data_IF_110863173988
#
_entry.id   IF_110863173988
#
_cell.length_a   1.000
_cell.length_b   1.000
_cell.length_c   1.000
_cell.angle_alpha   90.00
_cell.angle_beta   90.00
_cell.angle_gamma   90.00
#
_symmetry.space_group_name_H-M   'P 1'
#
loop_
_entity.id
_entity.type
_entity.pdbx_description
1 polymer ?
#
# COMPACT_ATOMS: atom_id res chain seq x y z
N UNK A 1 -10.14 -1.45 30.88
CA UNK A 1 -10.97 -0.68 31.65
C UNK A 1 -12.33 -0.23 30.84
N UNK A 2 -13.21 -0.59 31.74
CA UNK A 2 -14.58 0.02 31.38
C UNK A 2 -14.64 1.57 31.54
N UNK A 3 -14.69 2.32 30.11
CA UNK A 3 -14.79 3.44 30.02
C UNK A 3 -16.32 3.86 30.33
N UNK A 4 -16.49 4.57 31.78
CA UNK A 4 -17.91 5.27 32.66
C UNK A 4 -18.21 6.25 32.10
N UNK A 5 -19.89 6.14 31.09
CA UNK A 5 -20.17 6.91 30.65
C UNK A 5 -21.44 7.57 31.63
N UNK A 6 -20.74 8.99 32.24
CA UNK A 6 -21.64 9.56 32.99
C UNK A 6 -23.14 9.99 31.92
N UNK A 7 -24.18 9.67 32.02
CA UNK A 7 -24.71 10.11 31.37
C UNK A 7 -25.31 11.27 30.60
N UNK A 8 -24.67 11.54 28.84
CA UNK A 8 -24.99 12.45 27.93
C UNK A 8 -26.69 12.25 28.18
N UNK A 9 -26.79 13.45 27.68
CA UNK A 9 -28.36 13.80 27.72
C UNK A 9 -28.65 12.58 26.59
N UNK A 10 -29.58 11.62 26.55
CA UNK A 10 -29.68 10.41 25.27
C UNK A 10 -30.40 11.20 24.53
N UNK A 11 -30.54 11.70 23.24
CA UNK A 11 -31.51 12.88 22.49
C UNK A 11 -33.17 12.12 22.79
N UNK A 12 -33.66 13.03 22.99
CA UNK A 12 -35.03 13.00 23.54
C UNK A 12 -36.21 12.03 22.56
N UNK A 13 -36.43 11.37 22.85
CA UNK A 13 -37.37 10.40 21.16
C UNK A 13 -36.55 9.11 20.70
N UNK A 14 -35.46 8.73 21.48
CA UNK A 14 -34.77 7.30 20.65
C UNK A 14 -34.53 6.61 21.67
N UNK A 15 -34.62 5.54 21.36
CA UNK A 15 -33.92 4.20 22.55
C UNK A 15 -32.07 4.32 22.46
N UNK A 16 -31.81 4.44 23.27
CA UNK A 16 -29.87 3.69 23.23
C UNK A 16 -29.73 2.98 22.60
N UNK A 17 -30.51 1.34 22.50
CA UNK A 17 -29.97 0.19 21.88
C UNK A 17 -30.05 0.71 20.45
N UNK A 18 -31.51 1.50 19.99
CA UNK A 18 -31.24 1.64 18.41
C UNK A 18 -29.90 2.74 18.21
N UNK A 19 -29.86 3.64 18.70
CA UNK A 19 -28.72 4.45 18.67
C UNK A 19 -27.09 3.66 18.82
N UNK A 20 -27.17 2.60 19.85
CA UNK A 20 -25.59 2.00 19.85
C UNK A 20 -26.01 1.08 18.42
N UNK A 21 -26.98 0.36 18.12
CA UNK A 21 -27.06 -0.50 17.03
C UNK A 21 -26.53 0.22 15.55
N UNK A 22 -27.24 1.19 15.26
CA UNK A 22 -26.81 1.64 14.23
C UNK A 22 -25.08 2.39 14.40
N UNK A 23 -24.31 2.91 15.54
CA UNK A 23 -23.37 3.12 15.57
C UNK A 23 -22.32 1.44 14.80
N UNK A 24 -22.67 0.74 16.13
CA UNK A 24 -22.12 -0.63 15.27
C UNK A 24 -22.23 -1.26 14.25
N UNK A 25 -23.36 -1.02 13.33
CA UNK A 25 -22.99 -1.68 12.00
C UNK A 25 -22.46 -0.78 11.43
N UNK A 26 -22.12 1.19 11.69
CA UNK A 26 -21.46 1.68 10.59
C UNK A 26 -19.92 0.92 10.90
N UNK A 27 -19.52 0.87 12.13
CA UNK A 27 -17.93 0.31 12.29
C UNK A 27 -17.65 -0.83 11.93
N UNK A 28 -18.65 -1.77 11.92
CA UNK A 28 -18.52 -3.04 11.21
C UNK A 28 -18.45 -2.80 9.37
N UNK A 29 -19.39 -2.32 8.83
CA UNK A 29 -19.30 -1.92 7.30
C UNK A 29 -17.88 -1.33 7.27
N UNK A 30 -17.61 -0.11 8.00
CA UNK A 30 -16.03 0.58 7.78
C UNK A 30 -14.97 -0.33 7.58
N UNK A 31 -15.02 -1.80 8.63
CA UNK A 31 -13.86 -2.05 8.99
C UNK A 31 -14.27 -3.63 8.23
N UNK A 32 -15.11 -4.16 7.81
CA UNK A 32 -15.27 -5.55 7.27
C UNK A 32 -15.40 -5.40 5.50
N UNK A 33 -16.85 -5.10 5.68
CA UNK A 33 -17.50 -4.81 4.08
C UNK A 33 -18.52 -4.68 4.08
N UNK A 34 -19.27 -3.86 3.43
CA UNK A 34 -21.16 -3.66 3.36
C UNK A 34 -21.71 -4.63 3.52
N UNK A 35 -22.92 -4.35 4.53
CA UNK A 35 -24.16 -5.69 5.17
C UNK A 35 -23.44 -6.40 5.84
N UNK A 36 -22.38 -6.35 7.10
CA UNK A 36 -22.17 -7.07 7.70
C UNK A 36 -23.47 -7.23 8.31
N UNK A 37 -24.00 -9.21 8.72
CA UNK A 37 -24.97 -9.24 9.62
C UNK A 37 -24.54 -9.60 11.21
N UNK A 38 -24.98 -8.90 12.09
CA UNK A 38 -24.61 -8.70 13.65
C UNK A 38 -25.67 -9.94 14.07
N UNK A 39 -25.02 -10.40 15.16
CA UNK A 39 -26.22 -11.71 15.92
C UNK A 39 -26.70 -10.70 17.60
N UNK A 40 -27.98 -10.26 17.21
CA UNK A 40 -28.39 -9.45 18.18
C UNK A 40 -28.94 -10.48 19.31
N UNK A 41 -28.77 -10.85 20.62
CA UNK A 41 -28.79 -11.72 21.49
C UNK A 41 -29.92 -10.76 22.71
N UNK A 42 -30.72 -11.48 22.38
CA UNK A 42 -32.17 -11.40 23.48
C UNK A 42 -32.34 -12.47 23.94
N UNK A 43 -33.07 -12.13 25.69
CA UNK A 43 -33.26 -13.03 26.35
C UNK A 43 -34.39 -13.85 26.60
N UNK A 44 -34.68 -13.80 25.64
CA UNK A 44 -36.53 -14.80 25.35
C UNK A 44 -37.21 -14.97 26.51
N UNK A 45 -37.07 -13.63 27.02
CA UNK A 45 -38.31 -13.56 28.54
C UNK A 45 -39.29 -12.53 27.88
N UNK A 46 -40.26 -12.61 27.00
CA UNK A 46 -41.01 -11.12 26.66
C UNK A 46 -42.60 -11.78 27.41
N UNK A 47 -42.72 -12.64 27.83
CA UNK A 47 -43.83 -12.72 28.38
C UNK A 47 -43.52 -13.11 29.95
N UNK A 48 -45.02 -12.44 30.38
CA UNK A 48 -44.74 -12.19 31.85
C UNK A 48 -44.78 -13.72 32.74
N UNK A 49 -45.51 -14.36 31.97
CA UNK A 49 -45.26 -16.16 32.81
C UNK A 49 -44.25 -17.02 32.31
N UNK A 50 -43.31 -16.73 31.95
CA UNK A 50 -41.88 -16.89 31.84
C UNK A 50 -40.77 -16.18 32.33
N UNK A 51 -41.25 -14.72 32.21
CA UNK A 51 -39.97 -14.02 33.37
C UNK A 51 -39.20 -14.28 33.88
N UNK A 52 -39.60 -15.17 35.12
CA UNK A 52 -38.85 -15.49 36.01
C UNK A 52 -38.61 -17.08 36.35
N UNK A 53 -38.57 -17.43 34.88
CA UNK A 53 -38.23 -18.82 34.42
C UNK A 53 -36.56 -19.15 34.71
N UNK A 54 -36.27 -20.56 35.05
CA UNK A 54 -34.83 -20.77 35.32
C UNK A 54 -34.37 -21.52 33.99
N UNK A 55 -33.75 -20.95 32.86
CA UNK A 55 -33.75 -22.08 31.83
C UNK A 55 -33.05 -21.33 30.55
N UNK A 56 -32.19 -22.23 29.73
CA UNK A 56 -31.52 -21.04 28.59
C UNK A 56 -32.95 -21.09 27.98
N UNK A 57 -33.25 -19.58 27.50
CA UNK A 57 -34.40 -19.04 27.18
C UNK A 57 -33.68 -18.31 26.09
N UNK A 58 -32.53 -17.35 26.29
CA UNK A 58 -31.71 -16.46 25.01
C UNK A 58 -31.82 -17.27 23.63
N UNK A 59 -32.11 -15.66 22.89
CA UNK A 59 -31.95 -16.23 21.47
C UNK A 59 -30.91 -15.43 21.20
N UNK A 60 -30.19 -16.04 20.42
CA UNK A 60 -29.55 -14.40 18.98
C UNK A 60 -30.37 -14.77 17.74
N UNK A 61 -30.20 -13.26 17.24
CA UNK A 61 -31.39 -13.73 15.76
C UNK A 61 -30.26 -12.84 14.78
N UNK A 62 -29.88 -13.04 13.55
CA UNK A 62 -28.95 -12.53 12.44
C UNK A 62 -29.56 -11.37 12.19
N UNK A 63 -29.54 -9.77 12.12
CA UNK A 63 -29.99 -9.07 11.60
C UNK A 63 -29.15 -8.28 10.86
N UNK A 64 -29.52 -7.73 9.88
CA UNK A 64 -28.82 -7.13 9.01
C UNK A 64 -29.17 -5.44 8.87
N UNK A 65 -28.72 -4.24 9.26
CA UNK A 65 -29.43 -3.25 8.56
C UNK A 65 -28.35 -2.20 7.86
N UNK A 66 -28.98 -2.03 6.48
CA UNK A 66 -28.58 -1.98 5.61
C UNK A 66 -28.19 -0.14 5.59
N UNK A 67 -26.86 -0.04 5.28
CA UNK A 67 -26.57 1.20 5.45
C UNK A 67 -26.78 2.22 4.16
N UNK A 68 -27.23 3.30 4.15
CA UNK A 68 -27.74 4.11 2.95
C UNK A 68 -26.56 5.49 3.41
N UNK A 69 -25.27 5.89 2.81
CA UNK A 69 -24.58 6.86 3.55
C UNK A 69 -25.03 8.31 3.20
N UNK A 70 -26.19 8.00 2.20
CA UNK A 70 -27.15 9.54 1.63
C UNK A 70 -28.20 9.78 2.58
N UNK A 71 -28.77 8.75 3.41
CA UNK A 71 -29.70 8.88 4.06
C UNK A 71 -29.57 9.84 5.42
N UNK A 72 -30.55 10.26 6.32
CA UNK A 72 -30.21 11.18 7.65
C UNK A 72 -29.79 10.57 8.86
N UNK A 73 -29.20 10.95 9.43
CA UNK A 73 -28.91 9.96 11.11
C UNK A 73 -29.98 9.24 11.39
N UNK A 74 -30.90 10.34 11.36
CA UNK A 74 -32.27 10.17 12.14
C UNK A 74 -33.03 9.13 11.30
N UNK A 75 -33.04 8.81 10.03
CA UNK A 75 -33.68 7.50 9.00
C UNK A 75 -33.11 6.45 9.93
N UNK A 76 -31.53 5.99 9.93
CA UNK A 76 -30.64 5.53 9.98
C UNK A 76 -31.12 4.74 11.33
N UNK A 77 -31.25 5.32 12.22
CA UNK A 77 -31.31 5.00 13.41
C UNK A 77 -33.25 4.78 13.72
N UNK A 78 -34.35 5.38 13.38
CA UNK A 78 -35.38 4.56 13.24
C UNK A 78 -35.64 3.63 12.71
N UNK A 79 -34.83 3.12 11.31
CA UNK A 79 -34.46 1.68 11.41
C UNK A 79 -33.95 0.64 12.24
N UNK A 80 -32.59 1.32 12.93
CA UNK A 80 -32.42 0.39 14.05
C UNK A 80 -33.57 0.23 14.81
N UNK A 81 -34.09 0.76 15.40
CA UNK A 81 -35.25 0.59 15.88
C UNK A 81 -36.19 -0.42 16.02
N UNK A 82 -36.36 -0.02 14.68
CA UNK A 82 -37.62 -1.25 13.97
C UNK A 82 -37.38 -2.55 13.65
N UNK A 83 -36.09 -2.75 13.52
CA UNK A 83 -35.17 -4.03 13.66
C UNK A 83 -35.11 -4.41 14.84
N UNK A 84 -34.61 -4.12 16.20
CA UNK A 84 -34.72 -4.33 16.89
C UNK A 84 -36.38 -4.96 17.71
N UNK A 85 -36.80 -3.84 17.79
CA UNK A 85 -38.32 -3.90 17.54
C UNK A 85 -39.08 -5.55 17.17
N UNK A 86 -38.86 -5.71 15.92
CA UNK A 86 -39.22 -6.39 15.04
C UNK A 86 -38.59 -7.74 15.32
N UNK A 87 -37.15 -7.81 15.65
CA UNK A 87 -36.48 -9.13 16.10
C UNK A 87 -36.87 -9.58 17.75
N UNK A 88 -37.34 -8.45 18.71
CA UNK A 88 -37.81 -9.05 19.96
C UNK A 88 -39.34 -9.90 19.61
N UNK A 89 -40.31 -9.27 18.53
CA UNK A 89 -41.61 -10.59 18.33
C UNK A 89 -41.08 -11.57 17.34
N UNK A 90 -40.33 -11.51 16.69
CA UNK A 90 -39.68 -12.64 15.35
C UNK A 90 -39.39 -14.00 16.10
N UNK A 91 -38.12 -13.41 17.71
CA UNK A 91 -37.46 -14.21 18.04
C UNK A 91 -38.64 -15.82 18.84
N UNK A 92 -39.75 -15.47 18.79
CA UNK A 92 -40.80 -16.81 19.17
C UNK A 92 -40.94 -17.57 18.27
N UNK A 93 -40.79 -17.33 16.87
CA UNK A 93 -41.47 -18.08 15.47
C UNK A 93 -40.28 -19.09 15.23
N UNK A 94 -39.44 -18.79 15.40
CA UNK A 94 -37.86 -19.44 14.27
C UNK A 94 -36.95 -19.72 14.97
N UNK A 95 -36.99 -20.91 14.74
CA UNK A 95 -35.66 -21.23 15.65
C UNK A 95 -34.63 -21.76 14.42
N UNK A 96 -34.09 -20.72 14.48
CA UNK A 96 -32.69 -20.06 13.84
C UNK A 96 -31.57 -20.72 13.80
N UNK A 97 -31.26 -21.11 15.15
CA UNK A 97 -30.42 -22.29 15.44
C UNK A 97 -30.16 -23.64 15.11
N UNK A 98 -31.29 -24.22 14.98
CA UNK A 98 -31.40 -25.61 13.55
C UNK A 98 -31.18 -25.35 12.13
N UNK A 99 -31.33 -24.21 12.20
CA UNK A 99 -30.92 -23.63 10.49
C UNK A 99 -29.36 -24.15 10.23
N UNK A 100 -28.41 -24.45 11.45
CA UNK A 100 -26.90 -24.04 11.11
C UNK A 100 -26.55 -25.48 12.01
N UNK A 101 -27.31 -26.55 11.86
CA UNK A 101 -26.69 -27.94 11.96
C UNK A 101 -25.82 -28.50 10.81
N UNK A 102 -26.29 -27.84 9.66
CA UNK A 102 -25.27 -28.06 8.52
C UNK A 102 -23.56 -26.98 8.72
N UNK A 103 -22.80 -28.14 9.92
CA UNK A 103 -21.92 -27.94 10.10
C UNK A 103 -21.19 -26.78 9.60
N UNK A 104 -20.47 -25.73 10.90
CA UNK A 104 -20.12 -24.64 10.76
C UNK A 104 -20.22 -22.82 10.14
N UNK A 105 -21.66 -23.30 10.09
CA UNK A 105 -22.35 -21.52 8.94
C UNK A 105 -22.46 -21.01 10.64
N UNK A 106 -21.25 -19.75 10.79
CA UNK A 106 -21.79 -18.85 11.61
C UNK A 106 -22.88 -18.11 11.04
N UNK A 107 -23.96 -17.69 11.18
CA UNK A 107 -24.43 -16.20 10.55
C UNK A 107 -23.81 -15.21 10.71
N UNK A 108 -23.35 -14.93 12.02
CA UNK A 108 -22.94 -13.59 12.46
C UNK A 108 -21.57 -14.17 13.09
N UNK A 109 -20.64 -13.26 12.54
CA UNK A 109 -19.12 -13.33 13.57
C UNK A 109 -19.00 -12.25 14.80
N UNK A 110 -19.80 -11.44 14.56
CA UNK A 110 -20.32 -10.19 14.88
C UNK A 110 -21.60 -10.03 15.75
N UNK A 111 -21.37 -10.02 17.21
CA UNK A 111 -22.17 -9.82 18.19
C UNK A 111 -22.91 -8.45 18.55
N UNK A 112 -24.20 -8.17 19.08
CA UNK A 112 -24.61 -6.79 19.76
C UNK A 112 -25.51 -7.42 20.74
N UNK A 113 -25.04 -7.11 22.18
CA UNK A 113 -25.94 -7.84 23.53
C UNK A 113 -26.79 -5.85 24.02
N UNK A 114 -27.64 -5.92 24.82
CA UNK A 114 -28.24 -4.82 24.79
C UNK A 114 -28.93 -5.00 26.72
N UNK A 115 -28.21 -4.98 27.76
CA UNK A 115 -29.45 -5.10 28.79
C UNK A 115 -29.56 -4.16 29.66
N UNK A 116 -30.61 -4.09 30.40
CA UNK A 116 -30.97 -3.35 31.23
C UNK A 116 -30.91 -3.69 32.70
N UNK A 117 -30.14 -3.01 33.88
CA UNK A 117 -29.71 -3.85 34.57
C UNK A 117 -29.92 -2.63 35.87
N UNK A 118 -30.59 -3.49 37.12
CA UNK A 118 -30.77 -2.43 38.75
C UNK A 118 -29.60 -2.12 38.75
N UNK A 119 -29.29 -1.11 39.39
CA UNK A 119 -28.00 -0.25 39.81
C UNK A 119 -27.28 -0.78 41.03
N UNK A 120 -27.83 -1.96 41.67
CA UNK A 120 -27.03 -3.18 42.49
C UNK A 120 -26.31 -3.79 42.05
N UNK A 121 -27.16 -4.46 40.92
CA UNK A 121 -26.74 -5.65 39.85
C UNK A 121 -24.97 -4.85 39.19
N UNK A 122 -24.99 -3.53 38.40
CA UNK A 122 -24.41 -2.86 38.09
C UNK A 122 -22.82 -2.47 39.05
N UNK A 123 -23.39 -2.47 40.29
CA UNK A 123 -22.03 -2.48 41.24
C UNK A 123 -21.21 -3.14 41.47
N UNK A 124 -21.87 -4.56 40.94
CA UNK A 124 -21.47 -6.00 41.40
C UNK A 124 -20.60 -6.47 40.16
N UNK A 125 -21.50 -5.84 38.67
CA UNK A 125 -20.34 -6.21 37.36
C UNK A 125 -19.33 -5.26 37.40
N UNK A 126 -18.76 -4.00 38.01
CA UNK A 126 -18.42 -3.26 38.00
C UNK A 126 -17.06 -4.00 39.09
N UNK A 127 -17.48 -4.02 40.59
CA UNK A 127 -16.34 -4.54 41.37
C UNK A 127 -15.46 -6.25 40.91
N UNK A 128 -16.63 -7.07 39.95
CA UNK A 128 -16.28 -8.46 39.65
C UNK A 128 -16.12 -7.99 38.27
N UNK A 129 -15.17 -7.70 37.82
CA UNK A 129 -14.97 -8.21 36.14
C UNK A 129 -15.15 -9.31 35.83
N UNK A 130 -16.85 -9.75 35.46
CA UNK A 130 -17.06 -11.64 35.82
C UNK A 130 -16.36 -12.27 34.91
N UNK A 131 -15.73 -13.04 34.92
CA UNK A 131 -15.26 -13.96 34.21
C UNK A 131 -16.42 -14.64 33.65
N UNK A 132 -17.30 -14.10 32.92
CA UNK A 132 -18.12 -14.90 32.14
C UNK A 132 -17.27 -15.49 31.15
N UNK A 133 -16.94 -16.59 31.09
CA UNK A 133 -16.66 -17.74 30.48
C UNK A 133 -18.02 -18.03 30.00
N UNK A 134 -18.21 -17.90 28.59
CA UNK A 134 -19.14 -18.80 27.33
C UNK A 134 -19.08 -17.32 26.19
N UNK A 135 -18.88 -16.32 26.31
CA UNK A 135 -19.46 -15.18 25.36
C UNK A 135 -18.52 -15.71 23.77
N UNK A 136 -17.50 -15.62 24.08
CA UNK A 136 -16.05 -15.85 23.26
C UNK A 136 -16.27 -16.78 22.41
N UNK A 137 -17.18 -18.35 22.97
CA UNK A 137 -17.57 -19.17 21.93
C UNK A 137 -18.60 -19.01 20.92
N UNK A 138 -19.26 -17.88 20.57
CA UNK A 138 -20.19 -17.82 20.25
C UNK A 138 -19.91 -16.56 18.90
N UNK A 139 -18.85 -15.79 18.99
CA UNK A 139 -18.85 -14.72 18.63
C UNK A 139 -16.82 -14.18 18.47
N UNK A 140 -16.92 -13.78 17.05
CA UNK A 140 -15.20 -12.94 17.40
C UNK A 140 -15.03 -11.99 18.20
N UNK A 141 -16.00 -11.27 17.98
CA UNK A 141 -16.36 -9.75 18.76
C UNK A 141 -17.22 -9.83 19.00
N UNK A 142 -17.92 -9.39 20.45
CA UNK A 142 -19.03 -8.92 20.80
C UNK A 142 -19.13 -7.39 21.21
N UNK A 143 -20.04 -6.68 20.80
CA UNK A 143 -19.66 -5.46 21.37
C UNK A 143 -21.39 -5.34 22.36
N UNK A 144 -21.32 -5.59 23.79
CA UNK A 144 -22.30 -5.18 24.95
C UNK A 144 -22.23 -4.21 25.55
N UNK A 145 -23.86 -3.99 25.94
CA UNK A 145 -23.98 -2.73 26.40
C UNK A 145 -24.98 -3.01 27.75
N UNK A 146 -24.56 -2.57 28.72
CA UNK A 146 -25.38 -2.80 30.15
C UNK A 146 -25.77 -1.03 30.29
N UNK A 147 -26.96 -1.03 30.74
CA UNK A 147 -27.75 0.14 30.87
C UNK A 147 -28.60 -0.19 32.36
N UNK A 148 -28.20 1.40 32.68
CA UNK A 148 -28.74 1.04 34.44
C UNK A 148 -29.42 2.79 34.26
N UNK A 149 -30.06 2.94 34.88
CA UNK A 149 -31.13 4.29 35.52
C UNK A 149 -30.01 5.67 35.00
N UNK A 150 -28.68 5.74 35.62
CA UNK A 150 -28.20 6.83 35.70
C UNK A 150 -26.73 6.42 34.84
N UNK A 151 -26.42 5.22 33.78
CA UNK A 151 -24.90 5.27 33.53
C UNK A 151 -25.22 4.04 32.26
N UNK A 152 -24.88 3.60 31.18
CA UNK A 152 -24.38 2.98 30.14
C UNK A 152 -22.76 2.46 30.29
N UNK A 153 -22.66 1.19 30.11
CA UNK A 153 -21.41 0.64 30.11
C UNK A 153 -21.22 -0.28 29.10
N UNK A 154 -20.24 0.38 28.57
CA UNK A 154 -20.26 -0.25 27.10
C UNK A 154 -18.60 -1.22 27.23
N UNK A 155 -18.59 -2.38 26.87
CA UNK A 155 -17.26 -3.22 26.44
C UNK A 155 -17.46 -4.20 25.46
N UNK A 156 -16.49 -4.61 24.94
CA UNK A 156 -15.74 -5.69 23.74
C UNK A 156 -15.40 -6.57 24.62
N UNK A 157 -16.21 -7.91 24.48
CA UNK A 157 -15.65 -9.47 24.53
C UNK A 157 -15.26 -10.12 23.03
N UNK A 158 -13.80 -10.56 23.14
CA UNK A 158 -13.41 -10.86 21.68
C UNK A 158 -12.70 -12.12 22.09
N UNK A 159 -12.60 -13.45 20.39
CA UNK A 159 -11.63 -13.76 20.84
C UNK A 159 -10.00 -13.58 20.83
N UNK A 160 -9.12 -14.13 21.33
CA UNK A 160 -7.87 -13.65 21.75
C UNK A 160 -7.34 -14.65 20.57
N UNK A 161 -7.46 -15.41 20.21
CA UNK A 161 -6.88 -16.68 19.13
C UNK A 161 -7.37 -15.57 17.61
N UNK A 162 -7.93 -14.90 17.56
CA UNK A 162 -8.53 -13.69 16.38
C UNK A 162 -7.57 -12.69 16.57
N UNK A 163 -8.03 -12.06 17.59
CA UNK A 163 -8.00 -10.18 17.71
C UNK A 163 -6.71 -9.94 18.61
N UNK A 164 -6.60 -8.92 18.64
CA UNK A 164 -5.27 -8.24 19.68
C UNK A 164 -5.73 -7.29 20.88
N UNK A 165 -5.30 -6.93 21.61
CA UNK A 165 -5.74 -5.78 22.41
C UNK A 165 -5.56 -4.65 22.04
N UNK A 166 -4.50 -4.37 21.03
CA UNK A 166 -4.07 -3.09 20.63
C UNK A 166 -5.45 -2.67 19.46
N UNK A 167 -5.39 -4.02 18.16
CA UNK A 167 -6.69 -3.98 17.30
C UNK A 167 -8.00 -3.39 17.78
N UNK A 168 -8.94 -4.45 19.24
CA UNK A 168 -10.10 -4.16 19.50
C UNK A 168 -9.81 -2.24 20.30
N UNK A 169 -8.71 -2.09 20.94
CA UNK A 169 -8.72 -0.63 21.17
C UNK A 169 -8.88 0.66 20.28
N UNK A 170 -8.15 0.12 18.69
CA UNK A 170 -8.28 1.04 17.94
C UNK A 170 -9.97 0.76 17.42
N UNK A 171 -10.66 -0.37 17.55
CA UNK A 171 -12.45 -0.29 17.05
C UNK A 171 -13.11 0.36 18.23
N UNK A 172 -12.61 -0.21 19.93
CA UNK A 172 -13.03 0.90 20.54
C UNK A 172 -12.91 2.29 20.37
N UNK A 173 -11.54 3.14 19.65
CA UNK A 173 -11.62 3.99 19.51
C UNK A 173 -12.56 4.62 19.11
N UNK A 174 -12.25 3.96 17.65
CA UNK A 174 -13.66 4.33 16.37
C UNK A 174 -15.29 4.38 16.88
N UNK A 175 -15.25 3.03 17.64
CA UNK A 175 -16.85 3.17 17.90
C UNK A 175 -17.10 4.62 18.83
N UNK A 176 -15.93 5.33 19.75
CA UNK A 176 -16.06 5.99 20.51
C UNK A 176 -16.31 7.72 19.60
N UNK A 177 -15.57 7.37 18.72
CA UNK A 177 -16.12 8.70 17.78
C UNK A 177 -16.56 8.71 16.93
N UNK A 178 -17.19 7.48 16.48
CA UNK A 178 -18.84 7.62 15.51
C UNK A 178 -19.95 7.86 16.56
N UNK A 179 -19.96 7.57 18.45
CA UNK A 179 -20.88 7.49 18.65
C UNK A 179 -21.29 8.92 19.21
N UNK A 180 -19.88 9.64 19.42
CA UNK A 180 -20.06 11.43 20.00
C UNK A 180 -20.54 11.62 19.18
N UNK A 181 -20.20 11.59 17.12
CA UNK A 181 -20.82 12.23 15.86
C UNK A 181 -22.13 12.00 15.90
N UNK A 182 -22.81 10.45 16.54
CA UNK A 182 -23.80 10.70 15.97
C UNK A 182 -24.69 11.28 17.04
N UNK A 183 -24.41 11.49 17.87
CA UNK A 183 -25.26 12.00 19.74
C UNK A 183 -25.06 13.47 18.90
N UNK A 184 -23.60 14.17 18.89
CA UNK A 184 -24.11 15.54 18.30
C UNK A 184 -24.93 15.79 17.30
N UNK A 185 -24.68 14.67 16.11
CA UNK A 185 -25.72 14.92 14.53
C UNK A 185 -27.11 15.05 15.13
N UNK A 186 -27.80 13.97 16.21
CA UNK A 186 -29.05 13.90 16.22
C UNK A 186 -29.50 15.30 17.21
N UNK A 187 -28.50 15.90 18.26
CA UNK A 187 -28.62 17.15 18.99
C UNK A 187 -28.87 18.56 18.11
N UNK A 188 -28.06 18.30 16.54
CA UNK A 188 -28.73 18.75 16.19
C UNK A 188 -29.89 18.82 14.86
N UNK A 189 -30.95 17.59 15.01
CA UNK A 189 -32.01 17.76 14.61
C UNK A 189 -31.65 16.39 13.79
N UNK A 190 -30.81 15.70 13.65
CA UNK A 190 -30.84 14.14 12.57
C UNK A 190 -30.90 13.99 11.26
N UNK A 191 -31.18 15.60 10.96
CA UNK A 191 -31.33 15.57 9.37
C UNK A 191 -30.21 15.38 8.27
N UNK A 192 -28.80 15.49 9.05
CA UNK A 192 -27.41 15.53 8.36
C UNK A 192 -27.05 13.94 7.99
N UNK A 193 -26.35 14.04 6.53
CA UNK A 193 -26.28 12.54 6.29
C UNK A 193 -25.11 12.24 6.95
N UNK A 194 -25.36 10.43 6.94
CA UNK A 194 -24.46 9.36 7.43
C UNK A 194 -23.29 9.41 6.83
N UNK A 195 -22.93 9.99 5.58
CA UNK A 195 -21.63 9.95 5.21
C UNK A 195 -20.67 11.44 6.17
N UNK A 196 -21.35 12.31 6.41
CA UNK A 196 -20.85 13.42 7.27
C UNK A 196 -20.32 13.01 8.64
N UNK A 197 -20.81 12.20 9.18
CA UNK A 197 -20.09 11.65 10.40
C UNK A 197 -18.96 11.52 10.39
N UNK A 198 -17.85 11.72 11.19
CA UNK A 198 -16.52 12.02 11.72
C UNK A 198 -16.44 10.39 12.35
N UNK A 199 -15.87 9.52 11.45
CA UNK A 199 -15.38 8.18 11.58
C UNK A 199 -13.99 8.05 12.18
N UNK A 200 -12.91 8.20 12.08
CA UNK A 200 -11.54 8.43 11.92
C UNK A 200 -11.06 8.72 13.42
N UNK A 201 -11.27 7.68 14.71
CA UNK A 201 -10.68 8.33 15.90
C UNK A 201 -8.76 9.25 16.19
N UNK A 202 -8.94 9.87 16.94
CA UNK A 202 -7.86 10.47 17.00
C UNK A 202 -6.64 9.35 17.60
N UNK A 203 -7.28 8.15 17.80
CA UNK A 203 -5.46 6.96 17.90
C UNK A 203 -5.45 6.45 17.21
N UNK A 204 -6.64 6.37 15.89
CA UNK A 204 -6.15 5.85 14.34
C UNK A 204 -5.45 7.20 13.79
N UNK A 205 -5.68 7.78 14.23
CA UNK A 205 -4.62 9.37 13.50
C UNK A 205 -3.18 9.09 14.00
N UNK A 206 -3.08 9.00 15.24
CA UNK A 206 -2.08 8.94 16.01
C UNK A 206 -0.95 7.49 15.44
N UNK A 207 -2.21 6.51 14.76
CA UNK A 207 -1.18 5.22 14.38
C UNK A 207 -0.83 5.28 13.33
N UNK A 208 -1.69 6.20 12.50
CA UNK A 208 -1.07 6.50 10.96
C UNK A 208 -0.16 7.51 10.64
N UNK A 209 -0.02 8.59 11.71
CA UNK A 209 0.96 9.65 11.25
C UNK A 209 2.38 8.92 12.42
N UNK A 210 1.96 8.25 13.24
CA UNK A 210 3.52 7.47 13.41
C UNK A 210 4.17 6.54 12.85
N UNK A 211 3.28 5.78 11.84
CA UNK A 211 4.25 5.35 10.69
C UNK A 211 4.63 6.00 9.70
N UNK A 212 4.42 7.44 9.46
CA UNK A 212 4.90 8.03 8.57
C UNK A 212 6.47 8.62 8.86
N UNK A 213 7.03 7.78 7.73
CA UNK A 213 8.64 8.49 7.82
C UNK A 213 9.09 9.82 7.22
N UNK A 214 9.16 10.73 7.44
CA UNK A 214 9.84 12.10 6.82
C UNK A 214 11.10 11.99 6.66
N UNK A 215 11.32 12.00 5.08
CA UNK A 215 12.27 11.98 4.67
C UNK A 215 12.73 13.89 5.00
N UNK A 216 14.18 13.92 5.02
CA UNK A 216 14.68 15.39 4.76
C UNK A 216 15.15 15.42 3.28
N UNK A 217 13.67 16.72 2.57
CA UNK A 217 14.32 16.52 1.68
C UNK A 217 15.57 17.64 1.11
N UNK A 218 15.54 18.56 1.65
CA UNK A 218 17.01 19.59 1.26
C UNK A 218 17.69 19.48 1.35
N UNK A 219 18.23 17.99 1.26
CA UNK A 219 19.62 17.49 0.65
C UNK A 219 19.62 16.26 -0.41
N UNK A 220 18.27 16.04 -1.11
CA UNK A 220 17.95 15.81 -2.18
C UNK A 220 18.57 16.69 -3.36
N UNK A 221 19.26 15.74 -4.50
CA UNK A 221 19.75 16.12 -5.36
C UNK A 221 18.97 15.02 -6.80
N UNK A 222 19.64 15.97 -8.78
CA UNK A 222 19.16 14.98 -9.15
C UNK A 222 20.12 14.00 -9.24
N UNK A 223 19.60 12.63 -10.07
CA UNK A 223 20.15 11.49 -10.02
C UNK A 223 21.59 11.39 -10.44
N UNK A 224 22.25 12.46 -11.81
CA UNK A 224 23.20 12.40 -11.86
C UNK A 224 24.04 13.11 -11.13
N UNK A 225 23.70 14.15 -10.07
CA UNK A 225 24.18 14.50 -9.45
C UNK A 225 24.84 14.17 -8.35
N UNK A 226 23.80 13.15 -7.75
CA UNK A 226 24.32 12.28 -6.97
C UNK A 226 25.40 11.10 -6.94
N UNK A 227 24.97 10.74 -8.60
CA UNK A 227 26.78 10.23 -9.27
C UNK A 227 28.03 10.77 -9.10
N UNK A 228 27.40 12.42 -9.54
CA UNK A 228 28.72 13.05 -9.50
C UNK A 228 29.30 13.42 -8.45
N UNK A 229 28.62 13.58 -7.61
CA UNK A 229 29.25 13.71 -5.75
C UNK A 229 30.12 12.56 -5.43
N UNK A 230 29.80 11.23 -5.85
CA UNK A 230 30.27 9.78 -5.01
C UNK A 230 31.45 10.06 -6.48
N UNK A 231 31.61 10.01 -7.42
CA UNK A 231 32.81 9.77 -8.40
C UNK A 231 33.83 10.73 -7.97
N UNK A 232 33.55 12.20 -7.73
CA UNK A 232 34.49 13.18 -7.01
C UNK A 232 34.99 12.99 -5.24
N UNK A 233 34.58 12.17 -4.63
CA UNK A 233 34.47 11.92 -3.14
C UNK A 233 35.64 10.35 -3.16
N UNK A 234 34.93 9.65 -4.12
CA UNK A 234 35.83 8.06 -4.45
C UNK A 234 35.41 7.79 -5.53
N UNK A 235 36.74 8.35 -6.60
CA UNK A 235 36.70 8.03 -8.10
C UNK A 235 36.78 6.49 -8.70
N UNK A 236 37.88 6.14 -7.53
CA UNK A 236 38.20 4.46 -7.90
C UNK A 236 37.63 3.09 -7.29
N UNK A 237 36.12 3.88 -6.19
CA UNK A 237 35.71 2.89 -5.97
C UNK A 237 34.77 2.44 -7.00
N UNK A 238 34.38 1.29 -6.86
CA UNK A 238 33.86 0.14 -7.88
C UNK A 238 32.24 0.06 -7.57
N UNK A 239 31.78 0.52 -8.90
CA UNK A 239 30.19 1.46 -9.13
C UNK A 239 29.66 0.18 -9.95
N UNK A 240 30.00 -0.94 -10.85
CA UNK A 240 29.68 -1.68 -11.93
C UNK A 240 30.40 -2.45 -12.14
N UNK A 241 29.77 -3.72 -12.10
CA UNK A 241 30.29 -5.09 -11.79
C UNK A 241 29.32 -6.10 -13.37
N UNK A 242 30.33 -5.98 -14.29
CA UNK A 242 29.47 -6.82 -15.24
C UNK A 242 30.52 -7.95 -15.28
N UNK A 243 29.75 -9.26 -16.78
CA UNK A 243 30.51 -10.18 -17.18
C UNK A 243 32.23 -10.20 -17.90
N UNK A 244 32.46 -8.77 -18.32
CA UNK A 244 33.36 -8.28 -19.25
C UNK A 244 34.12 -7.64 -18.39
N UNK A 245 33.98 -7.21 -17.02
CA UNK A 245 34.50 -6.35 -16.15
C UNK A 245 34.03 -5.64 -14.97
N UNK A 246 34.91 -4.96 -14.47
CA UNK A 246 34.53 -4.07 -12.92
C UNK A 246 34.95 -2.12 -13.74
N UNK A 247 34.17 -1.55 -13.39
CA UNK A 247 34.42 -0.13 -13.26
C UNK A 247 34.28 0.81 -12.39
N UNK A 248 34.91 1.57 -12.14
CA UNK A 248 34.94 2.80 -11.07
C UNK A 248 33.91 3.46 -11.68
N UNK A 249 33.79 4.17 -10.22
CA UNK A 249 32.59 5.56 -10.45
C UNK A 249 33.38 6.38 -11.49
N UNK A 250 34.77 6.79 -11.47
CA UNK A 250 35.63 8.07 -12.79
C UNK A 250 35.57 7.15 -14.22
N UNK A 251 35.78 5.38 -13.76
CA UNK A 251 35.68 4.95 -15.53
C UNK A 251 34.14 5.16 -16.26
N UNK A 252 33.56 5.12 -15.22
CA UNK A 252 32.01 5.31 -15.99
C UNK A 252 31.28 6.50 -16.38
N UNK A 253 32.10 7.23 -15.59
CA UNK A 253 31.44 8.68 -15.62
C UNK A 253 32.31 9.24 -16.91
N UNK A 254 33.25 9.18 -16.68
CA UNK A 254 34.32 9.54 -18.10
C UNK A 254 33.51 8.96 -19.61
N UNK A 255 33.01 7.85 -19.50
CA UNK A 255 32.45 7.32 -20.47
C UNK A 255 31.02 8.19 -20.87
N UNK A 256 30.06 8.18 -19.43
CA UNK A 256 28.74 8.93 -19.75
C UNK A 256 28.98 10.17 -20.32
N UNK A 257 30.14 11.02 -19.28
CA UNK A 257 29.97 12.50 -20.70
C UNK A 257 30.51 12.47 -21.89
N UNK A 258 31.46 11.76 -22.51
CA UNK A 258 31.28 11.48 -23.64
C UNK A 258 30.45 11.37 -24.51
N UNK A 259 29.66 10.31 -24.25
CA UNK A 259 28.44 10.04 -24.73
C UNK A 259 27.45 11.45 -24.41
N UNK A 260 27.32 11.47 -23.67
CA UNK A 260 26.67 13.06 -23.33
C UNK A 260 27.20 13.99 -24.42
N UNK A 261 28.43 14.18 -24.02
CA UNK A 261 28.91 15.00 -25.53
C UNK A 261 28.15 14.86 -27.30
N UNK A 262 29.00 13.93 -27.28
CA UNK A 262 27.95 13.13 -28.29
C UNK A 262 26.60 13.11 -28.86
N UNK A 263 25.43 12.91 -28.30
CA UNK A 263 24.31 13.44 -27.78
C UNK A 263 23.67 14.76 -28.18
N UNK A 264 24.81 15.95 -27.23
CA UNK A 264 24.63 16.73 -27.01
C UNK A 264 24.93 17.31 -28.61
N UNK A 265 25.80 16.84 -29.26
CA UNK A 265 26.54 16.91 -30.84
C UNK A 265 25.26 16.72 -31.89
N UNK A 266 24.75 16.08 -31.76
CA UNK A 266 23.13 15.10 -32.00
C UNK A 266 21.86 16.17 -32.28
N UNK A 267 22.33 17.16 -31.29
CA UNK A 267 21.05 17.89 -30.81
C UNK A 267 20.15 17.16 -29.88
N UNK A 268 20.57 16.52 -29.10
CA UNK A 268 19.56 16.11 -27.69
C UNK A 268 19.71 17.33 -26.65
N UNK A 269 18.39 17.43 -26.16
CA UNK A 269 18.66 18.31 -24.94
C UNK A 269 17.81 17.80 -24.15
N UNK A 270 17.93 19.01 -22.96
CA UNK A 270 16.97 18.89 -21.85
C UNK A 270 15.62 18.50 -21.85
N UNK A 271 14.39 17.30 -21.43
CA UNK A 271 13.54 16.86 -21.25
C UNK A 271 13.08 16.37 -23.05
N UNK A 272 14.21 15.93 -23.92
CA UNK A 272 13.93 15.32 -24.83
C UNK A 272 13.93 13.59 -24.81
N UNK A 273 13.18 12.85 -24.69
CA UNK A 273 12.88 11.29 -24.84
C UNK A 273 13.83 10.94 -25.44
N UNK A 274 14.90 10.12 -25.06
CA UNK A 274 15.85 9.03 -25.89
C UNK A 274 15.61 7.78 -24.69
N UNK A 275 15.44 7.15 -26.24
CA UNK A 275 14.83 5.13 -25.81
C UNK A 275 16.52 4.97 -25.63
N UNK A 276 16.37 3.48 -24.92
CA UNK A 276 17.81 2.74 -24.82
C UNK A 276 17.36 1.36 -25.04
N UNK A 277 17.70 0.68 -26.17
CA UNK A 277 17.30 -0.63 -26.49
C UNK A 277 18.48 -1.57 -26.76
N UNK A 278 18.83 -1.88 -25.37
CA UNK A 278 19.90 -2.80 -25.03
C UNK A 278 20.12 -3.85 -24.15
N UNK A 279 20.68 -4.92 -23.93
CA UNK A 279 20.52 -6.24 -22.62
C UNK A 279 21.43 -5.37 -21.60
N UNK A 280 21.50 -5.88 -20.01
CA UNK A 280 22.33 -5.29 -19.27
C UNK A 280 23.63 -5.80 -19.16
N UNK A 281 23.97 -4.57 -19.75
CA UNK A 281 25.43 -4.65 -20.16
C UNK A 281 25.94 -2.99 -19.70
N UNK A 282 27.22 -3.10 -19.56
CA UNK A 282 27.95 -1.60 -19.18
C UNK A 282 27.21 -0.60 -20.31
N UNK A 283 26.62 -0.74 -21.24
CA UNK A 283 26.29 0.36 -22.50
C UNK A 283 24.90 1.11 -21.67
N UNK A 284 24.43 -0.03 -21.44
CA UNK A 284 22.73 0.41 -20.66
C UNK A 284 23.25 1.85 -19.35
N UNK A 285 24.00 1.24 -18.35
CA UNK A 285 24.24 2.18 -17.20
C UNK A 285 25.04 3.68 -18.11
N UNK A 286 25.89 3.28 -19.20
CA UNK A 286 26.48 4.57 -19.59
C UNK A 286 25.54 4.98 -20.42
N UNK A 287 24.51 4.93 -21.10
CA UNK A 287 23.54 5.62 -21.85
C UNK A 287 23.11 6.10 -20.72
N UNK A 288 22.32 5.39 -19.80
CA UNK A 288 21.42 5.93 -18.72
C UNK A 288 22.15 7.47 -18.24
N UNK A 289 23.17 7.40 -17.40
CA UNK A 289 24.02 8.47 -17.00
C UNK A 289 24.38 9.39 -18.08
N UNK A 290 24.38 9.15 -19.32
CA UNK A 290 24.47 10.55 -20.30
C UNK A 290 23.23 10.99 -20.42
N UNK A 291 22.30 10.29 -20.52
CA UNK A 291 21.02 10.73 -20.55
C UNK A 291 20.96 11.63 -19.76
N UNK A 292 21.30 11.12 -17.99
CA UNK A 292 20.44 11.74 -17.11
C UNK A 292 21.10 13.57 -16.98
N UNK A 293 22.61 13.19 -17.16
CA UNK A 293 23.47 14.40 -17.48
C UNK A 293 23.15 15.43 -18.35
N UNK A 294 22.38 15.46 -19.57
CA UNK A 294 21.97 16.50 -20.28
C UNK A 294 20.38 16.98 -20.04
N UNK A 295 19.80 16.47 -18.90
CA UNK A 295 18.53 16.02 -18.47
C UNK A 295 17.59 16.11 -19.43
N UNK A 296 18.32 14.86 -19.95
CA UNK A 296 17.22 14.19 -21.10
C UNK A 296 16.29 13.46 -20.63
N UNK A 297 15.24 12.65 -21.01
CA UNK A 297 14.01 11.56 -20.53
C UNK A 297 14.80 10.41 -20.88
N UNK A 298 14.93 9.49 -20.25
CA UNK A 298 15.40 7.89 -20.59
C UNK A 298 14.25 7.17 -20.49
N UNK A 299 14.11 6.66 -21.55
CA UNK A 299 13.18 5.25 -22.24
C UNK A 299 14.02 4.26 -22.56
N UNK A 300 13.37 3.67 -20.98
CA UNK A 300 14.13 2.04 -21.66
C UNK A 300 13.55 0.97 -22.07
N UNK A 301 14.01 0.49 -22.92
CA UNK A 301 13.10 -0.79 -24.01
C UNK A 301 13.78 -1.92 -23.54
N UNK A 302 13.25 -3.09 -23.75
CA UNK A 302 13.45 -4.36 -23.32
C UNK A 302 13.93 -5.03 -25.12
N UNK A 303 14.74 -5.14 -25.85
CA UNK A 303 15.16 -5.78 -26.63
C UNK A 303 14.31 -6.94 -26.96
N UNK A 304 13.74 -7.51 -26.10
CA UNK A 304 12.85 -8.93 -26.52
C UNK A 304 11.25 -8.51 -26.91
N UNK A 305 10.99 -6.99 -26.91
CA UNK A 305 9.70 -6.91 -27.50
C UNK A 305 9.43 -6.85 -29.11
N UNK A 306 8.65 -7.22 -29.37
CA UNK A 306 7.90 -6.96 -30.86
C UNK A 306 8.21 -5.76 -31.09
N UNK A 307 8.59 -5.69 -32.66
CA UNK A 307 9.33 -4.04 -32.80
C UNK A 307 8.05 -3.52 -33.23
N UNK A 308 6.60 -4.19 -33.73
CA UNK A 308 5.76 -2.94 -33.47
C UNK A 308 5.30 -2.59 -31.62
N UNK A 309 5.59 -2.94 -30.82
CA UNK A 309 5.80 -2.26 -29.45
C UNK A 309 6.56 -1.48 -29.60
N UNK A 310 7.58 -1.36 -29.53
CA UNK A 310 9.15 -0.62 -29.77
C UNK A 310 8.73 0.62 -30.86
N UNK A 311 8.38 0.57 -31.64
CA UNK A 311 8.00 1.35 -32.59
C UNK A 311 6.95 2.45 -32.22
N UNK A 312 5.47 1.62 -31.42
CA UNK A 312 4.64 2.41 -30.71
C UNK A 312 5.51 3.19 -29.16
N UNK A 313 6.42 2.75 -28.93
CA UNK A 313 6.83 3.50 -27.79
C UNK A 313 7.34 4.91 -28.19
N UNK A 314 8.44 4.38 -29.07
CA UNK A 314 8.58 5.48 -29.92
C UNK A 314 8.25 6.49 -30.09
N UNK A 315 7.14 6.18 -31.02
CA UNK A 315 5.98 7.03 -31.34
C UNK A 315 5.16 7.98 -30.59
N UNK A 316 4.87 6.93 -29.92
CA UNK A 316 3.97 7.87 -28.20
C UNK A 316 4.87 8.52 -27.46
N UNK A 317 6.64 8.43 -27.31
CA UNK A 317 7.14 9.39 -26.58
C UNK A 317 8.07 10.34 -27.88
N UNK A 318 7.51 10.29 -28.98
CA UNK A 318 8.18 10.96 -29.68
C UNK A 318 9.52 11.05 -29.70
N UNK A 319 10.49 9.89 -29.57
CA UNK A 319 11.91 9.82 -29.25
C UNK A 319 12.67 9.30 -30.37
N UNK A 320 13.16 10.80 -30.80
CA UNK A 320 14.22 11.00 -32.11
C UNK A 320 15.53 9.96 -32.44
N UNK A 321 15.69 9.89 -31.00
CA UNK A 321 16.81 8.80 -30.83
C UNK A 321 16.85 7.51 -30.04
N UNK A 322 17.40 6.68 -30.60
CA UNK A 322 17.29 5.55 -29.96
C UNK A 322 18.63 4.25 -30.01
N UNK A 323 19.56 4.43 -28.69
CA UNK A 323 21.08 4.32 -28.39
C UNK A 323 20.39 2.06 -28.10
N UNK A 324 20.88 1.55 -29.03
CA UNK A 324 20.95 0.30 -29.23
C UNK A 324 22.53 -0.28 -29.61
N UNK A 325 22.31 -2.01 -29.21
CA UNK A 325 23.94 -2.41 -29.65
C UNK A 325 23.53 -3.51 -31.03
N UNK A 326 24.23 -3.01 -32.05
CA UNK A 326 24.16 -3.95 -33.56
C UNK A 326 22.81 -2.94 -34.24
N UNK A 327 22.48 -3.78 -35.31
CA UNK A 327 21.42 -3.05 -36.18
C UNK A 327 19.78 -3.40 -35.88
N UNK A 328 19.63 -3.66 -34.83
CA UNK A 328 18.04 -4.40 -34.51
C UNK A 328 17.19 -3.63 -35.30
N UNK A 329 16.39 -5.08 -35.74
CA UNK A 329 15.55 -4.38 -37.20
C UNK A 329 14.73 -3.29 -36.95
N UNK A 330 15.26 -2.05 -37.13
CA UNK A 330 14.23 -1.26 -36.97
C UNK A 330 13.54 -1.09 -38.46
N UNK A 331 12.67 -2.03 -38.69
CA UNK A 331 12.02 -2.23 -40.30
C UNK A 331 10.76 -1.75 -39.69
N UNK A 332 10.05 -1.08 -38.80
CA UNK A 332 9.18 -0.30 -38.22
C UNK A 332 9.39 1.47 -37.66
N UNK A 333 10.20 1.59 -37.51
CA UNK A 333 11.03 2.69 -36.97
C UNK A 333 11.31 3.99 -37.94
N UNK A 334 10.54 4.31 -38.34
CA UNK A 334 10.57 5.74 -39.22
C UNK A 334 10.95 6.93 -39.16
N UNK A 335 12.00 7.44 -38.93
CA UNK A 335 13.00 8.76 -38.06
C UNK A 335 13.39 9.05 -37.05
N UNK A 336 13.45 7.37 -36.90
CA UNK A 336 14.55 7.12 -35.43
C UNK A 336 16.17 6.95 -36.07
N UNK A 337 16.50 8.05 -35.27
CA UNK A 337 18.13 8.09 -35.51
C UNK A 337 18.63 6.76 -34.51
N UNK A 338 19.18 5.75 -35.27
CA UNK A 338 20.00 4.86 -34.19
C UNK A 338 21.29 5.44 -33.88
N UNK A 339 22.21 5.11 -32.22
CA UNK A 339 23.39 5.35 -31.87
C UNK A 339 24.08 4.23 -31.63
N UNK A 340 24.67 3.63 -32.28
CA UNK A 340 25.12 2.47 -32.37
C UNK A 340 26.47 2.32 -30.96
N UNK A 341 26.00 1.56 -29.35
CA UNK A 341 26.14 1.37 -28.53
C UNK A 341 28.08 0.23 -28.80
N UNK A 342 27.69 -0.26 -29.45
CA UNK A 342 28.66 -1.06 -29.66
C UNK A 342 30.02 -0.37 -30.43
N UNK A 343 29.74 0.60 -31.12
CA UNK A 343 30.64 1.12 -31.45
C UNK A 343 31.07 2.73 -30.83
N UNK A 344 30.83 2.59 -29.90
CA UNK A 344 30.74 3.84 -28.83
C UNK A 344 32.09 4.76 -28.67
N UNK A 345 33.52 3.39 -28.34
CA UNK A 345 34.44 4.44 -28.68
C UNK A 345 35.27 4.67 -29.94
N UNK A 346 34.80 4.29 -31.37
CA UNK A 346 34.99 4.98 -32.56
C UNK A 346 33.92 6.29 -32.68
N UNK A 347 32.62 6.60 -31.82
CA UNK A 347 31.43 7.47 -31.84
C UNK A 347 32.12 8.76 -30.76
N UNK A 348 32.67 8.32 -29.78
CA UNK A 348 33.57 9.41 -28.78
C UNK A 348 35.30 9.41 -28.65
N UNK A 349 35.62 10.86 -28.72
CA UNK A 349 37.07 10.88 -28.57
C UNK A 349 36.94 11.28 -27.61
N UNK A 350 38.14 11.28 -27.05
CA UNK A 350 39.07 12.27 -25.63
C UNK A 350 38.57 13.68 -25.42
N UNK A 351 38.46 14.03 -26.38
CA UNK A 351 38.65 15.55 -26.54
C UNK A 351 37.00 16.32 -26.44
N UNK A 352 35.99 15.35 -26.50
CA UNK A 352 34.65 15.80 -26.23
C UNK A 352 34.67 16.12 -25.16
N UNK A 353 33.62 17.70 -24.81
CA UNK A 353 33.22 17.68 -23.37
C UNK A 353 31.48 18.29 -23.94
N UNK A 354 30.91 17.66 -22.82
CA UNK A 354 29.18 18.44 -22.71
C UNK A 354 29.40 19.72 -22.06
N UNK A 355 28.33 20.40 -22.20
CA UNK A 355 28.09 21.57 -21.96
C UNK A 355 27.07 20.97 -20.54
N UNK A 356 27.29 21.18 -19.25
CA UNK A 356 26.81 20.70 -18.27
C UNK A 356 25.28 21.49 -17.90
N UNK A 357 24.08 21.03 -17.93
CA UNK A 357 23.12 21.69 -17.63
C UNK A 357 22.18 21.79 -16.06
N UNK A 358 21.66 22.71 -16.15
CA UNK A 358 21.07 22.70 -14.85
C UNK A 358 19.59 21.60 -15.23
N UNK A 359 19.41 20.38 -13.98
CA UNK A 359 18.59 19.81 -13.94
C UNK A 359 17.64 19.99 -12.61
N UNK A 360 16.39 20.64 -12.54
CA UNK A 360 15.23 20.41 -11.79
C UNK A 360 14.44 19.45 -11.06
N UNK A 361 14.78 19.09 -10.04
CA UNK A 361 13.85 17.88 -9.26
C UNK A 361 12.92 17.53 -9.93
N UNK A 362 11.75 18.68 -10.62
CA UNK A 362 10.49 18.29 -10.77
C UNK A 362 10.11 17.57 -12.38
N UNK A 363 11.96 17.44 -12.80
CA UNK A 363 11.70 17.43 -14.39
C UNK A 363 11.89 15.73 -14.20
N UNK A 364 11.46 14.95 -15.73
CA UNK A 364 11.04 13.79 -15.81
C UNK A 364 12.57 13.16 -15.95
N UNK A 365 13.09 12.40 -15.27
CA UNK A 365 14.14 11.38 -15.29
C UNK A 365 13.86 10.36 -16.48
N UNK A 366 12.75 9.32 -16.58
CA UNK A 366 12.35 8.30 -17.07
C UNK A 366 11.07 8.35 -17.20
N UNK A 367 11.09 7.61 -18.36
CA UNK A 367 9.74 7.01 -18.78
C UNK A 367 9.04 5.32 -18.78
N UNK A 368 8.67 4.79 -18.41
CA UNK A 368 8.54 2.71 -17.98
C UNK A 368 7.12 2.81 -18.76
N UNK A 369 6.37 1.96 -19.58
CA UNK A 369 5.85 1.63 -20.67
C UNK A 369 5.14 0.36 -19.67
N UNK A 370 3.64 0.36 -19.19
CA UNK A 370 2.91 -0.34 -18.50
C UNK A 370 2.44 -1.26 -19.37
N UNK A 371 1.49 -2.71 -19.51
CA UNK A 371 0.54 -3.22 -20.20
C UNK A 371 -0.87 -2.30 -19.92
N UNK A 372 -1.29 -1.35 -19.91
CA UNK A 372 -2.72 -0.71 -19.89
C UNK A 372 -3.78 -1.64 -19.59
N UNK A 373 -4.81 -1.06 -18.47
CA UNK A 373 -6.03 -2.24 -18.79
C UNK A 373 -6.97 -2.20 -19.55
N UNK A 374 -6.36 -1.04 -20.88
CA UNK A 374 -7.13 -0.80 -22.02
C UNK A 374 -6.46 -1.44 -23.38
N UNK A 375 -5.59 -2.28 -22.66
CA UNK A 375 -4.93 -3.28 -24.13
C UNK A 375 -3.73 -2.37 -24.51
N UNK A 376 -3.79 -0.59 -24.66
CA UNK A 376 -3.00 0.15 -25.58
C UNK A 376 -1.53 0.17 -23.99
N UNK A 377 -0.25 -0.15 -23.77
CA UNK A 377 0.85 0.27 -23.26
C UNK A 377 0.86 1.89 -22.95
N UNK A 378 1.08 2.72 -22.23
CA UNK A 378 1.11 3.65 -21.11
C UNK A 378 2.03 3.79 -20.64
N UNK A 379 2.76 5.18 -21.29
CA UNK A 379 4.27 5.27 -20.29
C UNK A 379 3.56 6.60 -19.21
N UNK A 380 4.13 5.80 -18.08
CA UNK A 380 4.73 6.43 -16.82
C UNK A 380 5.95 6.99 -16.29
N UNK A 381 5.47 8.68 -16.81
CA UNK A 381 7.07 9.12 -16.30
C UNK A 381 7.06 9.78 -14.75
N UNK A 382 8.32 9.37 -14.88
CA UNK A 382 9.11 9.56 -13.39
C UNK A 382 9.55 10.79 -13.20
N UNK A 383 9.64 11.61 -12.20
CA UNK A 383 10.60 13.00 -12.43
C UNK A 383 12.06 12.59 -11.03
N UNK A 384 13.05 13.24 -11.76
CA UNK A 384 14.18 13.26 -10.35
C UNK A 384 13.92 12.94 -8.74
N UNK A 385 12.81 13.65 -8.66
CA UNK A 385 12.70 14.21 -7.34
C UNK A 385 11.92 12.22 -6.76
N UNK A 386 11.04 12.05 -7.45
CA UNK A 386 10.06 10.97 -7.24
C UNK A 386 11.09 9.60 -7.49
N UNK A 387 12.07 9.58 -7.90
CA UNK A 387 13.25 8.42 -8.32
C UNK A 387 14.70 8.73 -6.76
N UNK A 388 14.95 10.20 -6.71
CA UNK A 388 15.47 10.31 -5.30
C UNK A 388 15.42 9.70 -4.38
N UNK A 389 13.66 10.75 -4.21
CA UNK A 389 12.92 9.87 -2.98
C UNK A 389 12.82 8.61 -2.71
N UNK A 390 12.38 7.84 -3.81
CA UNK A 390 12.63 6.41 -3.44
C UNK A 390 13.72 5.97 -3.14
N UNK A 391 14.42 6.14 -3.80
CA UNK A 391 16.35 5.58 -3.05
C UNK A 391 16.10 5.64 -2.02
N UNK A 392 15.92 7.22 -1.71
CA UNK A 392 16.40 8.15 0.49
C UNK A 392 15.28 6.79 1.20
N UNK A 393 14.18 6.77 0.88
CA UNK A 393 13.50 6.10 1.36
C UNK A 393 13.56 4.07 1.25
N UNK A 394 14.19 4.06 0.39
CA UNK A 394 14.08 2.06 0.75
C UNK A 394 15.63 2.08 1.05
N UNK A 395 16.58 2.53 0.86
CA UNK A 395 17.53 1.89 1.01
C UNK A 395 18.32 1.99 2.70
N UNK A 396 18.12 2.68 3.38
CA UNK A 396 17.61 2.55 4.61
C UNK A 396 17.36 1.65 5.32
N UNK A 397 15.95 0.80 5.04
CA UNK A 397 15.23 0.03 5.16
C UNK A 397 15.83 -1.21 4.75
N UNK A 398 16.69 -1.65 4.42
CA UNK A 398 17.60 -2.32 3.73
C UNK A 398 18.41 -3.46 4.61
N UNK A 399 18.70 -1.77 5.37
CA UNK A 399 19.90 -2.36 6.49
C UNK A 399 21.21 -2.87 6.00
N UNK A 400 21.50 -2.43 4.38
CA UNK A 400 22.96 -3.31 4.03
C UNK A 400 23.73 -2.40 4.13
N UNK A 401 25.02 -2.43 4.44
CA UNK A 401 26.22 -2.51 4.56
C UNK A 401 26.83 -1.37 3.65
N UNK A 402 27.47 -0.21 3.81
CA UNK A 402 27.65 0.76 2.99
C UNK A 402 27.77 0.41 1.68
N UNK A 403 29.23 -0.56 1.36
CA UNK A 403 29.83 -1.47 0.28
C UNK A 403 28.69 -3.04 -0.21
N UNK A 404 27.91 -2.80 0.52
CA UNK A 404 27.00 -4.13 -0.55
C UNK A 404 26.77 -3.72 -1.72
N UNK A 405 27.00 -5.11 -2.70
CA UNK A 405 26.57 -5.28 -3.72
C UNK A 405 24.93 -5.26 -3.68
N UNK A 406 24.45 -4.82 -4.71
CA UNK A 406 23.09 -5.19 -5.07
C UNK A 406 23.00 -5.69 -6.98
N UNK A 407 22.45 -6.69 -7.50
CA UNK A 407 22.17 -7.57 -8.16
C UNK A 407 21.06 -7.23 -8.87
N UNK A 408 20.76 -6.63 -10.23
CA UNK A 408 19.85 -6.36 -10.79
C UNK A 408 19.67 -7.74 -11.67
N UNK A 409 18.30 -8.25 -11.68
CA UNK A 409 17.51 -9.53 -12.42
C UNK A 409 16.32 -8.91 -12.92
N UNK A 410 16.05 -7.91 -12.85
CA UNK A 410 14.73 -7.57 -13.57
C UNK A 410 15.16 -7.30 -15.05
N UNK A 411 14.29 -6.92 -16.16
CA UNK A 411 14.25 -6.20 -17.25
C UNK A 411 14.31 -4.41 -16.72
N UNK A 412 14.90 -3.92 -17.74
CA UNK A 412 15.16 -2.30 -17.10
C UNK A 412 14.18 -1.54 -17.97
N UNK A 413 13.34 -2.35 -18.65
CA UNK A 413 11.94 -1.56 -19.11
C UNK A 413 10.65 -2.43 -17.87
N UNK A 414 11.09 -2.36 -17.05
CA UNK A 414 10.57 -2.40 -15.77
C UNK A 414 11.00 -1.63 -14.19
N UNK A 415 10.25 -1.10 -13.87
CA UNK A 415 10.47 -0.45 -12.45
C UNK A 415 11.02 -1.63 -11.58
N UNK A 416 10.73 -3.00 -11.38
CA UNK A 416 11.41 -3.67 -10.49
C UNK A 416 12.82 -4.04 -10.01
N UNK A 417 13.78 -3.69 -11.15
CA UNK A 417 15.61 -3.73 -10.94
C UNK A 417 15.55 -2.01 -10.43
N UNK A 418 14.39 -1.15 -10.25
CA UNK A 418 14.76 -0.14 -9.89
C UNK A 418 15.89 -0.05 -8.56
N UNK A 419 15.52 -0.71 -7.86
CA UNK A 419 16.09 -0.66 -6.83
C UNK A 419 17.15 -0.92 -6.36
N UNK A 420 17.56 -1.77 -7.10
CA UNK A 420 19.17 -2.51 -7.54
C UNK A 420 19.61 -1.08 -8.44
N UNK A 421 19.38 -1.08 -9.51
CA UNK A 421 20.32 0.15 -10.35
C UNK A 421 20.44 1.03 -9.95
N UNK A 422 19.17 2.17 -9.37
CA UNK A 422 19.68 3.41 -8.55
C UNK A 422 19.49 3.06 -7.54
N UNK A 423 19.49 2.24 -6.78
CA UNK A 423 20.04 2.22 -5.27
C UNK A 423 21.19 1.81 -5.28
N UNK A 424 22.15 1.25 -6.20
CA UNK A 424 23.53 1.12 -6.39
C UNK A 424 24.34 2.43 -6.90
N UNK A 425 23.64 2.97 -7.76
CA UNK A 425 24.56 4.19 -8.93
C UNK A 425 24.20 5.09 -7.82
N UNK A 426 23.20 5.68 -7.08
CA UNK A 426 22.94 6.77 -6.27
C UNK A 426 23.83 7.18 -5.02
N UNK A 427 23.52 5.71 -4.29
CA UNK A 427 24.25 5.53 -3.13
C UNK A 427 25.80 5.16 -2.71
N UNK A 428 26.81 4.60 -3.68
CA UNK A 428 28.16 4.69 -3.61
C UNK A 428 28.00 3.14 -3.74
N UNK A 429 27.21 2.07 -4.10
CA UNK A 429 27.23 1.11 -4.08
C UNK A 429 27.62 0.17 -5.59
N UNK A 430 28.00 -0.94 -5.39
CA UNK A 430 28.60 -2.16 -6.06
C UNK A 430 27.26 -2.40 -6.95
N UNK A 431 26.60 -1.99 -8.37
CA UNK A 431 25.53 -2.43 -8.84
C UNK A 431 26.34 -4.12 -9.69
N UNK A 432 25.87 -4.81 -9.35
CA UNK A 432 26.15 -6.39 -10.49
C UNK A 432 24.86 -5.95 -11.61
N UNK A 433 24.83 -6.32 -12.70
CA UNK A 433 24.47 -7.04 -14.13
C UNK A 433 25.24 -7.97 -14.54
N UNK A 434 23.94 -9.19 -14.28
CA UNK A 434 24.22 -10.28 -15.21
C UNK A 434 23.10 -9.93 -16.29
N UNK A 435 23.11 -11.13 -17.43
CA UNK A 435 23.42 -10.62 -18.80
C UNK A 435 21.30 -11.86 -18.79
N UNK A 436 20.98 -11.71 -19.35
CA UNK A 436 19.20 -12.15 -19.11
C UNK A 436 19.46 -13.06 -19.68
N UNK A 437 19.89 -14.53 -20.24
CA UNK A 437 20.14 -15.60 -20.49
C UNK A 437 20.73 -16.47 -19.06
N UNK A 438 21.39 -15.69 -18.10
CA UNK A 438 21.82 -16.66 -16.81
C UNK A 438 20.77 -15.99 -15.96
N UNK A 439 20.36 -14.52 -15.77
CA UNK A 439 19.53 -14.34 -14.46
C UNK A 439 18.15 -15.03 -14.62
N UNK A 440 17.76 -15.72 -15.75
CA UNK A 440 16.54 -17.13 -15.64
C UNK A 440 16.85 -18.12 -15.63
N UNK A 441 18.16 -18.60 -15.33
CA UNK A 441 18.23 -19.76 -15.28
C UNK A 441 19.08 -20.11 -13.71
N UNK A 442 18.39 -20.74 -13.05
CA UNK A 442 18.10 -20.61 -11.61
C UNK A 442 19.85 -21.58 -10.91
N UNK A 443 20.31 -22.55 -11.64
CA UNK A 443 21.39 -23.01 -11.49
C UNK A 443 22.70 -21.98 -12.05
N UNK A 444 22.61 -21.44 -12.94
CA UNK A 444 23.50 -20.40 -13.38
C UNK A 444 23.75 -19.23 -13.11
N UNK A 445 22.71 -18.99 -12.46
CA UNK A 445 22.34 -17.72 -11.28
C UNK A 445 23.38 -18.09 -10.03
N UNK A 446 22.97 -19.03 -9.79
CA UNK A 446 23.28 -19.62 -8.37
C UNK A 446 25.22 -19.89 -8.45
N UNK A 447 25.54 -20.17 -9.63
CA UNK A 447 27.23 -20.44 -10.62
C UNK A 447 27.64 -19.18 -10.16
N UNK A 448 27.06 -17.78 -10.87
CA UNK A 448 27.71 -16.63 -10.81
C UNK A 448 27.74 -15.89 -9.58
N UNK A 449 26.56 -16.23 -8.42
CA UNK A 449 26.60 -15.85 -6.79
C UNK A 449 27.49 -15.85 -6.03
N UNK A 450 28.05 -17.52 -6.41
CA UNK A 450 29.31 -18.10 -5.72
C UNK A 450 30.56 -17.56 -6.40
N UNK A 451 30.47 -16.91 -7.30
CA UNK A 451 32.01 -16.68 -7.88
C UNK A 451 31.89 -15.06 -7.43
N UNK A 452 30.58 -14.18 -7.38
CA UNK A 452 30.52 -12.85 -7.34
C UNK A 452 29.38 -12.49 -6.57
N UNK A 453 29.62 -12.58 -4.99
CA UNK A 453 28.86 -12.64 -3.87
C UNK A 453 27.70 -11.39 -3.75
N UNK A 454 26.59 -11.46 -3.66
CA UNK A 454 25.61 -10.41 -3.93
C UNK A 454 25.20 -10.11 -2.35
N UNK A 455 24.88 -8.93 -1.96
CA UNK A 455 24.50 -8.49 -0.60
C UNK A 455 23.00 -8.63 -0.56
N UNK A 456 22.11 -8.03 -1.74
CA UNK A 456 20.88 -7.87 -1.86
C UNK A 456 20.40 -8.43 -3.83
N UNK A 457 19.01 -9.11 -3.77
CA UNK A 457 18.54 -9.24 -5.24
C UNK A 457 17.48 -8.90 -5.26
N UNK A 458 16.42 -8.53 -5.90
CA UNK A 458 15.21 -8.09 -5.81
C UNK A 458 14.65 -9.12 -6.84
N UNK A 459 13.65 -10.11 -6.48
CA UNK A 459 12.77 -10.64 -7.31
C UNK A 459 11.43 -10.86 -7.98
N UNK A 460 11.36 -11.35 -8.64
CA UNK A 460 9.81 -12.45 -8.83
C UNK A 460 9.38 -13.35 -8.03
N UNK A 461 8.05 -13.76 -7.21
CA UNK A 461 8.10 -14.84 -6.12
C UNK A 461 8.29 -15.88 -6.97
N UNK A 462 8.04 -15.79 -8.44
CA UNK A 462 7.87 -17.13 -9.12
C UNK A 462 9.48 -17.69 -9.16
N UNK A 463 10.30 -16.90 -9.57
CA UNK A 463 12.02 -17.36 -9.15
C UNK A 463 12.49 -17.74 -8.17
N UNK A 464 12.12 -17.58 -7.34
CA UNK A 464 12.32 -17.77 -5.62
C UNK A 464 11.88 -19.28 -5.63
N UNK A 465 11.14 -20.00 -6.54
CA UNK A 465 10.12 -21.17 -6.21
C UNK A 465 11.18 -22.04 -6.91
N UNK A 466 12.28 -21.76 -7.97
CA UNK A 466 12.86 -22.20 -8.95
C UNK A 466 13.96 -22.94 -8.77
N UNK A 467 14.62 -21.90 -7.89
CA UNK A 467 15.85 -21.74 -7.20
C UNK A 467 15.90 -22.70 -5.85
#
# INVERSE_FOLDING_TARGET
>A
MPEQFTHPMWPSGWSVAGVILSVWQQVLNDLCSDNVVIGVHYDGRHDEEIADVIGPLSRTLPLQLAIDETQSVHSLIALSEQLLSSGEHEQEFFDWQSVTDEAQMRLSRYGFSFNTLPQTEMADLRSHAMQSGSCAEEFELNLNCDMSEDALYVHFDYARSQLDKATVGIVTARFMQLLISTVAALEAGGQGSVAELSRVSPLEKDVIQAQESVLDETQMIPAHEAFSRITLESPDKIALITEQGQFSYAQLDSKAERLAAYLQSQGVTRQMPVAVCCHRDEYLVISLLAIFKLGAIYVPLDPELQSQRIGYILDDTQSRWMLTVSEQPLENCSGVVPVLLDQLDDLISDTMQYEPVAVAMHEIAYIIYTSGSTGQPKGVAISHWALCHYVAGVMPRLALSPDASLLSLASVATDLGHTALFGSLLTGRPLYLLGADKAMEAEALASQLEKVPCACLKSYHHICKRC
#
